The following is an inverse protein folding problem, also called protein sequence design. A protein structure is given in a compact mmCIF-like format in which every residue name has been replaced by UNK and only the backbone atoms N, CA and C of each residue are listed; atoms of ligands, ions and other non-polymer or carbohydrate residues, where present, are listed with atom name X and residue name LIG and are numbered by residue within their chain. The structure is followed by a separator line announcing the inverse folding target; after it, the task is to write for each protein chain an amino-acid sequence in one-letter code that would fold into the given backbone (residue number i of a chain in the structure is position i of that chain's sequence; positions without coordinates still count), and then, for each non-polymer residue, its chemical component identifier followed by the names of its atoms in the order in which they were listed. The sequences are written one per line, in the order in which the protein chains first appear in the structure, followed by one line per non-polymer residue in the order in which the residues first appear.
data_IF_909441475514
#
_entry.id   IF_909441475514
#
_cell.length_a   1.000
_cell.length_b   1.000
_cell.length_c   1.000
_cell.angle_alpha   90.00
_cell.angle_beta   90.00
_cell.angle_gamma   90.00
#
_symmetry.space_group_name_H-M   'P 1'
#
loop_
_entity.id
_entity.type
_entity.pdbx_description
1 polymer ?
#
# COMPACT_ATOMS: atom_id res chain seq x y z
N UNK A 1 -35.17 11.12 -19.41
CA UNK A 1 -33.82 12.09 -18.94
C UNK A 1 -33.51 11.90 -17.40
N UNK A 2 -31.95 11.66 -16.77
CA UNK A 2 -31.59 11.57 -15.99
C UNK A 2 -32.36 12.62 -14.95
N UNK A 3 -32.84 12.54 -13.70
CA UNK A 3 -33.19 13.47 -12.29
C UNK A 3 -32.20 14.15 -11.81
N UNK A 4 -32.22 16.00 -12.33
CA UNK A 4 -31.15 16.74 -12.17
C UNK A 4 -30.88 16.99 -10.63
N UNK A 5 -31.79 16.54 -9.54
CA UNK A 5 -31.52 16.46 -8.26
C UNK A 5 -31.00 14.99 -7.87
N UNK A 6 -30.64 14.42 -8.70
CA UNK A 6 -29.94 13.18 -8.64
C UNK A 6 -28.11 13.12 -9.28
N UNK A 7 -28.27 13.46 -10.13
CA UNK A 7 -26.97 13.66 -11.27
C UNK A 7 -26.24 14.92 -10.41
N UNK A 8 -26.59 16.10 -9.62
CA UNK A 8 -25.93 16.93 -8.76
C UNK A 8 -24.94 15.99 -7.12
N UNK A 9 -25.79 14.65 -6.89
CA UNK A 9 -25.51 14.23 -5.80
C UNK A 9 -24.48 12.94 -6.24
N UNK A 10 -24.19 13.04 -7.75
CA UNK A 10 -23.59 11.60 -8.08
C UNK A 10 -22.13 12.19 -8.55
N UNK A 11 -21.29 11.36 -7.81
CA UNK A 11 -19.92 11.17 -8.45
C UNK A 11 -19.76 10.09 -9.24
N UNK A 12 -18.91 9.79 -10.19
CA UNK A 12 -18.38 8.61 -11.36
C UNK A 12 -17.09 9.12 -11.26
N UNK A 13 -16.53 7.52 -11.14
CA UNK A 13 -14.99 7.43 -10.72
C UNK A 13 -14.63 6.08 -11.74
N UNK A 14 -13.69 6.40 -12.34
CA UNK A 14 -13.33 5.27 -13.80
C UNK A 14 -12.14 4.72 -12.67
N UNK A 15 -11.64 3.39 -12.61
CA UNK A 15 -10.06 3.65 -12.68
C UNK A 15 -9.92 2.32 -13.74
N UNK A 16 -8.54 2.48 -13.89
CA UNK A 16 -7.91 1.50 -14.55
C UNK A 16 -6.66 0.44 -13.46
N UNK A 17 -7.03 -0.93 -13.64
CA UNK A 17 -5.76 -2.00 -12.94
C UNK A 17 -5.09 -1.40 -13.66
N UNK A 18 -3.49 -1.31 -12.96
CA UNK A 18 -2.53 -0.75 -13.86
C UNK A 18 -1.49 -1.93 -13.25
N UNK A 19 -2.24 -2.95 -12.09
CA UNK A 19 -0.81 -4.00 -11.90
C UNK A 19 -1.72 -5.28 -11.24
N UNK A 20 -1.44 -6.64 -11.76
CA UNK A 20 -2.51 -7.82 -11.64
C UNK A 20 -2.69 -7.34 -10.05
N UNK A 21 -4.18 -7.64 -10.05
CA UNK A 21 -5.44 -7.57 -8.73
C UNK A 21 -6.07 -9.03 -8.10
N UNK A 22 -5.18 -9.48 -6.91
CA UNK A 22 -5.59 -11.00 -6.42
C UNK A 22 -7.03 -10.20 -5.26
N UNK A 23 -7.93 -9.73 -5.73
CA UNK A 23 -9.31 -9.52 -5.46
C UNK A 23 -10.32 -11.28 -5.46
N UNK A 24 -10.30 -11.52 -4.53
CA UNK A 24 -11.21 -12.88 -4.87
C UNK A 24 -12.89 -12.62 -3.77
N UNK A 25 -13.51 -13.59 -4.30
CA UNK A 25 -14.99 -14.00 -3.51
C UNK A 25 -14.56 -14.74 -2.33
N UNK A 26 -15.38 -15.19 -1.93
CA UNK A 26 -15.70 -16.30 -1.22
C UNK A 26 -15.10 -17.85 -1.34
N UNK A 27 -15.71 -17.89 -2.87
CA UNK A 27 -14.83 -18.94 -3.10
C UNK A 27 -13.39 -18.85 -3.40
N UNK A 28 -12.71 -18.02 -3.37
CA UNK A 28 -11.44 -17.84 -3.83
C UNK A 28 -11.52 -16.92 -5.37
N UNK A 29 -12.16 -17.14 -5.94
CA UNK A 29 -11.55 -16.87 -7.68
C UNK A 29 -12.04 -16.01 -7.40
N UNK A 30 -11.54 -15.08 -8.95
CA UNK A 30 -10.72 -13.57 -8.78
C UNK A 30 -12.04 -12.75 -9.27
N UNK A 31 -12.60 -11.79 -8.33
CA UNK A 31 -13.56 -11.09 -8.57
C UNK A 31 -13.21 -9.65 -8.36
N UNK A 32 -13.80 -8.68 -9.11
CA UNK A 32 -14.18 -7.24 -8.06
C UNK A 32 -15.21 -7.23 -7.11
N UNK A 33 -14.68 -6.52 -5.80
CA UNK A 33 -15.83 -6.62 -5.03
C UNK A 33 -16.14 -5.06 -4.48
N UNK A 34 -17.18 -4.70 -4.50
CA UNK A 34 -17.67 -3.23 -4.22
C UNK A 34 -17.28 -2.99 -2.98
N UNK A 35 -17.87 -4.17 -2.11
CA UNK A 35 -17.57 -4.10 -0.55
C UNK A 35 -15.75 -3.87 -0.44
N UNK A 36 -15.17 -4.76 -0.99
CA UNK A 36 -13.60 -4.38 -0.78
C UNK A 36 -13.41 -2.96 -1.18
N UNK A 37 -13.83 -2.46 -2.13
CA UNK A 37 -13.61 -1.09 -2.63
C UNK A 37 -14.18 -0.16 -1.96
N UNK A 38 -14.99 -0.09 -0.99
CA UNK A 38 -15.77 0.36 -0.14
C UNK A 38 -14.65 0.36 1.16
N UNK A 39 -14.51 -0.67 1.40
CA UNK A 39 -13.84 -0.54 2.52
C UNK A 39 -11.99 0.25 2.19
N UNK A 40 -11.43 -0.03 1.02
CA UNK A 40 -10.56 0.68 0.60
C UNK A 40 -10.72 2.12 0.55
N UNK A 41 -11.84 2.75 -0.05
CA UNK A 41 -12.40 3.88 0.36
C UNK A 41 -12.30 4.61 2.11
N UNK A 42 -12.54 3.50 2.94
CA UNK A 42 -13.35 4.55 3.99
C UNK A 42 -11.73 4.48 4.50
N UNK A 43 -10.39 3.54 4.21
CA UNK A 43 -8.80 3.52 4.66
C UNK A 43 -8.48 4.99 4.26
N UNK A 44 -8.39 5.38 2.76
CA UNK A 44 -7.85 6.70 2.65
C UNK A 44 -8.44 7.62 3.01
N UNK A 45 -9.88 7.44 3.32
CA UNK A 45 -10.64 8.54 3.83
C UNK A 45 -10.75 9.06 5.46
N UNK A 46 -10.22 8.08 6.24
CA UNK A 46 -9.68 7.75 7.64
C UNK A 46 -8.60 8.44 7.54
N UNK A 47 -7.47 7.70 6.55
CA UNK A 47 -6.38 8.36 6.17
C UNK A 47 -6.13 9.80 6.40
N UNK A 48 -6.68 10.46 5.01
CA UNK A 48 -6.83 12.05 4.95
C UNK A 48 -7.75 12.88 5.82
N UNK A 49 -8.39 12.27 6.60
CA UNK A 49 -9.36 12.93 7.95
C UNK A 49 -8.45 13.26 9.08
N UNK A 50 -7.82 12.29 9.13
CA UNK A 50 -6.71 12.38 10.62
C UNK A 50 -6.12 13.98 11.29
N UNK A 51 -5.27 14.76 10.18
CA UNK A 51 -5.45 15.74 10.27
C UNK A 51 -6.79 16.93 10.52
N UNK A 52 -7.76 16.14 10.86
CA UNK A 52 -9.01 17.10 10.71
C UNK A 52 -9.76 16.55 11.94
N UNK A 53 -9.15 15.37 12.55
CA UNK A 53 -9.72 14.69 13.67
C UNK A 53 -9.20 14.98 15.27
N UNK A 54 -10.11 15.07 16.01
CA UNK A 54 -9.23 16.00 17.31
C UNK A 54 -8.96 14.24 18.31
N UNK A 55 -8.91 13.20 17.99
CA UNK A 55 -8.43 11.91 18.44
C UNK A 55 -9.49 10.61 17.43
N UNK A 56 -8.45 9.50 18.18
CA UNK A 56 -9.19 8.45 16.81
C UNK A 56 -11.31 8.69 17.22
N UNK A 57 -11.62 8.42 18.42
CA UNK A 57 -12.97 8.45 18.74
C UNK A 57 -14.00 9.18 18.05
N UNK A 58 -13.61 10.58 17.63
CA UNK A 58 -13.49 11.76 16.93
C UNK A 58 -13.53 11.20 15.40
N UNK A 59 -12.57 10.88 14.76
CA UNK A 59 -12.51 10.10 13.66
C UNK A 59 -13.41 8.99 13.53
N UNK A 60 -13.91 8.00 14.44
CA UNK A 60 -14.71 7.01 14.35
C UNK A 60 -16.13 7.47 14.41
N UNK A 61 -16.52 8.31 14.71
CA UNK A 61 -18.13 9.00 14.71
C UNK A 61 -18.19 9.81 13.68
N UNK A 62 -17.33 10.60 13.24
CA UNK A 62 -17.11 11.02 11.68
C UNK A 62 -17.48 9.98 10.65
N UNK A 63 -16.71 9.52 10.96
CA UNK A 63 -16.94 7.81 9.42
C UNK A 63 -18.04 7.33 9.95
N UNK A 64 -18.60 7.06 10.65
CA UNK A 64 -19.77 6.28 10.76
C UNK A 64 -20.91 7.26 10.62
N UNK A 65 -20.99 8.64 10.95
CA UNK A 65 -22.09 9.72 10.09
C UNK A 65 -21.66 9.44 9.02
N UNK A 66 -21.00 9.18 8.13
CA UNK A 66 -20.40 9.01 6.90
C UNK A 66 -21.35 7.72 6.16
N UNK A 67 -20.48 6.96 6.43
CA UNK A 67 -20.52 5.70 5.68
C UNK A 67 -21.31 4.72 6.52
N UNK A 68 -22.17 4.99 7.81
CA UNK A 68 -22.60 3.84 8.20
C UNK A 68 -21.76 3.05 9.40
N UNK A 69 -22.97 2.42 10.45
CA UNK A 69 -22.09 2.02 11.04
C UNK A 69 -23.50 0.38 11.72
N UNK A 70 -22.51 -0.37 12.20
CA UNK A 70 -23.77 -0.93 13.09
C UNK A 70 -24.62 -0.89 14.13
N UNK A 71 -23.56 0.22 14.91
CA UNK A 71 -24.04 0.33 15.70
C UNK A 71 -25.40 1.62 16.20
N UNK A 72 -26.36 1.48 17.12
CA UNK A 72 -27.48 2.02 17.48
C UNK A 72 -27.66 2.86 17.11
N UNK A 73 -28.41 4.26 16.65
CA UNK A 73 -28.44 5.51 16.20
C UNK A 73 -27.62 6.08 15.30
N UNK A 74 -26.52 5.31 14.54
CA UNK A 74 -25.68 6.04 13.62
C UNK A 74 -26.92 6.18 12.23
N UNK A 75 -27.35 4.66 11.73
CA UNK A 75 -27.88 4.51 10.22
C UNK A 75 -27.34 3.93 9.39
N UNK A 76 -27.34 4.45 8.24
CA UNK A 76 -27.52 4.04 7.28
C UNK A 76 -26.44 4.79 6.39
N UNK A 77 -25.52 4.56 5.77
CA UNK A 77 -24.26 4.93 4.99
C UNK A 77 -25.13 6.12 4.00
N UNK A 78 -24.93 7.61 4.40
CA UNK A 78 -24.91 8.79 3.33
C UNK A 78 -24.11 8.62 2.15
N UNK A 79 -22.98 7.44 1.82
CA UNK A 79 -22.35 7.11 0.43
C UNK A 79 -22.77 5.98 0.05
N UNK A 80 -23.55 5.79 -1.01
CA UNK A 80 -24.58 4.54 -1.63
C UNK A 80 -23.22 4.10 -2.45
N UNK A 81 -22.46 3.55 -2.97
CA UNK A 81 -21.65 2.99 -3.88
C UNK A 81 -22.53 1.89 -5.10
N UNK A 82 -22.04 2.01 -6.20
CA UNK A 82 -22.37 0.68 -7.01
C UNK A 82 -21.20 0.89 -8.57
N UNK A 83 -21.54 -0.23 -9.05
CA UNK A 83 -20.43 -0.60 -10.36
C UNK A 83 -21.27 0.09 -11.45
N UNK A 84 -20.61 0.50 -11.94
CA UNK A 84 -21.15 1.01 -13.61
C UNK A 84 -19.47 0.66 -14.28
N UNK A 85 -20.05 0.30 -15.61
CA UNK A 85 -18.74 -0.32 -16.51
C UNK A 85 -17.85 -0.86 -15.75
N UNK A 86 -17.95 -1.93 -16.35
CA UNK A 86 -16.76 -2.98 -16.04
C UNK A 86 -16.55 -4.13 -16.85
N UNK A 87 -15.20 -3.42 -17.24
CA UNK A 87 -14.21 -4.29 -18.89
C UNK A 87 -13.52 -4.89 -17.94
N UNK A 88 -13.59 -5.94 -17.50
CA UNK A 88 -11.79 -6.51 -16.93
C UNK A 88 -11.32 -7.89 -17.73
N UNK A 89 -10.21 -8.41 -17.80
CA UNK A 89 -9.42 -9.22 -18.68
C UNK A 89 -9.81 -10.61 -17.93
N UNK A 90 -9.96 -11.42 -18.33
CA UNK A 90 -10.43 -12.91 -17.71
C UNK A 90 -9.39 -13.28 -16.87
N UNK A 91 -9.92 -13.77 -15.76
CA UNK A 91 -8.82 -13.87 -14.65
C UNK A 91 -8.27 -14.97 -14.78
N UNK A 92 -7.08 -15.48 -14.38
CA UNK A 92 -5.90 -15.93 -14.15
C UNK A 92 -6.03 -17.08 -12.85
N UNK A 93 -6.54 -18.23 -13.29
CA UNK A 93 -6.34 -19.48 -11.39
C UNK A 93 -4.75 -19.69 -11.64
N UNK A 94 -4.48 -20.08 -12.51
CA UNK A 94 -3.22 -21.30 -13.27
C UNK A 94 -2.06 -20.72 -13.73
N UNK A 95 -1.00 -21.13 -13.52
CA UNK A 95 0.11 -20.82 -14.18
C UNK A 95 0.66 -19.70 -13.69
N UNK A 96 1.98 -18.87 -14.75
CA UNK A 96 2.50 -17.88 -14.16
C UNK A 96 2.67 -16.46 -14.54
N UNK A 97 2.31 -15.70 -13.43
CA UNK A 97 1.70 -14.34 -13.69
C UNK A 97 3.21 -13.39 -14.62
N UNK A 98 4.55 -14.07 -14.44
CA UNK A 98 5.51 -13.24 -15.26
C UNK A 98 6.76 -14.46 -15.18
N UNK A 99 7.54 -14.20 -16.46
CA UNK A 99 8.04 -15.06 -16.69
C UNK A 99 9.52 -15.48 -15.49
N UNK A 100 9.33 -16.93 -15.31
CA UNK A 100 10.36 -17.35 -14.49
C UNK A 100 11.60 -16.69 -14.19
N UNK A 101 12.32 -15.97 -13.31
CA UNK A 101 13.88 -15.73 -13.08
C UNK A 101 13.83 -13.88 -13.90
N UNK A 102 13.07 -13.72 -14.54
CA UNK A 102 12.73 -12.11 -15.10
C UNK A 102 12.25 -11.57 -14.17
N UNK A 103 11.58 -11.47 -13.35
CA UNK A 103 10.80 -10.38 -12.41
C UNK A 103 10.81 -10.71 -11.14
N UNK A 104 12.50 -11.32 -10.81
CA UNK A 104 12.08 -11.75 -9.39
C UNK A 104 11.62 -10.49 -8.01
N UNK A 105 11.85 -9.15 -8.47
CA UNK A 105 11.63 -8.27 -7.61
C UNK A 105 10.16 -8.31 -7.40
N UNK A 106 9.13 -8.52 -8.53
CA UNK A 106 7.66 -8.85 -8.62
C UNK A 106 7.28 -10.13 -7.43
N UNK A 107 8.25 -11.15 -7.86
CA UNK A 107 7.57 -12.19 -7.41
C UNK A 107 8.32 -12.15 -5.47
N UNK A 108 8.74 -11.50 -5.00
CA UNK A 108 9.25 -11.41 -3.82
C UNK A 108 7.93 -10.50 -3.00
N UNK A 109 7.69 -9.08 -4.08
CA UNK A 109 6.62 -8.90 -3.34
C UNK A 109 5.38 -9.36 -3.69
N UNK A 110 5.31 -10.63 -4.27
CA UNK A 110 4.11 -10.97 -4.35
C UNK A 110 3.61 -12.49 -3.71
N UNK A 111 5.02 -12.45 -2.62
CA UNK A 111 4.95 -13.92 -1.77
C UNK A 111 3.30 -14.57 -0.81
N UNK A 112 3.32 -15.48 -1.46
CA UNK A 112 1.86 -15.58 -0.43
C UNK A 112 0.80 -15.51 -1.25
N UNK A 113 0.60 -14.91 -2.20
CA UNK A 113 -0.28 -15.09 -3.55
C UNK A 113 0.08 -15.57 -4.96
N UNK A 114 1.63 -15.82 -4.96
CA UNK A 114 2.76 -16.30 -6.11
C UNK A 114 3.71 -16.94 -4.89
N UNK A 115 4.24 -18.08 -5.58
CA UNK A 115 5.50 -18.67 -5.14
C UNK A 115 6.42 -17.79 -5.16
N UNK A 116 7.64 -17.33 -4.92
CA UNK A 116 8.60 -16.25 -4.83
C UNK A 116 9.62 -16.84 -5.29
N UNK A 117 9.67 -18.07 -4.87
CA UNK A 117 11.06 -18.48 -5.56
C UNK A 117 10.79 -19.90 -6.08
N UNK A 118 11.41 -20.85 -6.74
CA UNK A 118 11.04 -22.58 -7.23
C UNK A 118 11.31 -23.26 -5.64
N UNK A 119 10.82 -24.67 -6.05
CA UNK A 119 10.68 -25.69 -5.13
C UNK A 119 10.76 -26.70 -5.52
N UNK A 120 11.92 -27.59 -5.70
CA UNK A 120 12.27 -28.29 -6.38
C UNK A 120 11.44 -29.51 -5.21
N UNK A 121 11.21 -29.59 -4.06
CA UNK A 121 10.65 -30.26 -2.88
C UNK A 121 9.23 -30.40 -3.35
N UNK A 122 8.56 -29.14 -3.96
CA UNK A 122 6.83 -28.81 -3.95
C UNK A 122 6.55 -28.78 -5.44
N UNK A 123 7.60 -29.27 -6.55
CA UNK A 123 7.36 -28.94 -7.95
C UNK A 123 6.69 -27.59 -8.22
N UNK A 124 7.21 -26.76 -7.60
CA UNK A 124 6.84 -25.22 -7.96
C UNK A 124 7.83 -24.46 -8.42
N UNK A 125 7.39 -23.04 -9.27
CA UNK A 125 8.31 -21.86 -9.87
C UNK A 125 8.07 -21.33 -9.72
N UNK A 126 9.09 -20.44 -9.43
CA UNK A 126 8.86 -18.94 -9.09
C UNK A 126 7.83 -17.85 -10.11
N UNK A 127 7.02 -16.97 -9.29
CA UNK A 127 5.74 -16.45 -10.13
C UNK A 127 4.60 -17.46 -10.01
N UNK A 128 5.03 -18.86 -9.94
CA UNK A 128 3.30 -19.60 -10.32
C UNK A 128 2.18 -18.92 -9.11
N UNK A 129 1.27 -18.44 -9.83
CA UNK A 129 0.16 -18.50 -8.90
C UNK A 129 -0.42 -19.43 -7.92
N UNK A 130 -0.62 -18.71 -6.18
CA UNK A 130 -1.26 -19.85 -5.59
C UNK A 130 -2.54 -19.61 -5.45
N UNK A 131 -3.54 -18.33 -5.64
CA UNK A 131 -4.53 -18.38 -5.97
C UNK A 131 -4.90 -17.37 -7.33
N UNK A 132 -6.12 -16.73 -7.90
CA UNK A 132 -6.64 -16.64 -8.73
C UNK A 132 -6.35 -14.84 -9.16
N UNK A 133 -6.57 -14.34 -9.76
CA UNK A 133 -6.26 -12.54 -10.12
C UNK A 133 -6.92 -12.12 -11.52
N UNK A 134 -6.97 -10.75 -10.93
CA UNK A 134 -7.33 -10.43 -11.97
C UNK A 134 -6.02 -9.59 -13.24
N UNK A 135 -6.07 -9.78 -14.38
CA UNK A 135 -4.56 -9.73 -14.84
C UNK A 135 -4.55 -7.49 -15.12
N UNK A 136 -5.81 -7.12 -15.86
CA UNK A 136 -5.92 -5.72 -16.17
C UNK A 136 -7.27 -5.35 -16.32
N UNK A 137 -7.58 -4.24 -16.57
CA UNK A 137 -8.91 -3.83 -17.06
C UNK A 137 -9.24 -2.66 -16.23
N UNK A 138 -10.24 -2.44 -16.54
CA UNK A 138 -11.06 -1.00 -16.13
C UNK A 138 -12.16 -0.95 -15.44
N UNK A 139 -13.02 -0.45 -14.60
CA UNK A 139 -14.06 -0.43 -14.45
C UNK A 139 -14.36 0.93 -13.21
N UNK A 140 -15.84 1.20 -13.48
CA UNK A 140 -16.30 2.68 -12.89
C UNK A 140 -17.22 2.39 -11.67
N UNK A 141 -17.03 3.16 -10.74
CA UNK A 141 -17.99 3.34 -9.58
C UNK A 141 -18.69 4.64 -9.40
N UNK A 142 -19.72 4.39 -8.96
CA UNK A 142 -20.58 5.44 -8.95
C UNK A 142 -21.12 5.58 -7.54
N UNK A 143 -20.77 7.03 -7.06
CA UNK A 143 -21.61 6.98 -5.40
C UNK A 143 -22.06 8.28 -5.19
N UNK A 144 -23.29 7.71 -5.10
CA UNK A 144 -24.60 8.51 -4.67
C UNK A 144 -24.29 9.17 -3.14
N UNK A 145 -23.98 10.57 -3.32
CA UNK A 145 -24.16 10.97 -1.69
C UNK A 145 -25.51 11.29 -1.35
N UNK A 146 -25.79 11.32 -0.07
CA UNK A 146 -26.55 12.16 0.64
C UNK A 146 -27.27 13.89 0.21
N UNK A 147 -28.09 14.08 -0.21
CA UNK A 147 -27.81 15.58 0.10
C UNK A 147 -27.72 16.49 1.36
N UNK A 148 -28.10 15.69 1.94
CA UNK A 148 -27.49 16.36 3.30
C UNK A 148 -26.24 16.51 3.96
N UNK A 149 -25.24 16.11 2.91
CA UNK A 149 -23.98 16.16 3.16
C UNK A 149 -23.09 17.59 2.93
N UNK A 150 -22.23 18.40 4.27
CA UNK A 150 -21.97 19.44 3.96
C UNK A 150 -21.28 19.17 2.68
N UNK A 151 -20.71 20.46 2.64
CA UNK A 151 -19.40 20.71 1.06
C UNK A 151 -18.04 20.11 1.57
N UNK A 152 -17.87 20.11 2.47
CA UNK A 152 -16.59 19.59 3.42
C UNK A 152 -16.47 17.86 3.57
N UNK A 153 -17.72 17.31 4.04
CA UNK A 153 -18.24 16.12 3.63
C UNK A 153 -17.84 15.35 2.61
N UNK A 154 -18.58 16.43 1.11
CA UNK A 154 -18.51 15.66 -0.09
C UNK A 154 -17.09 15.86 -0.54
N UNK A 155 -16.49 16.74 0.00
CA UNK A 155 -14.76 17.26 -1.23
C UNK A 155 -14.02 15.64 -0.19
N UNK A 156 -14.22 15.46 1.45
CA UNK A 156 -13.26 14.91 1.54
C UNK A 156 -13.76 13.27 0.92
N UNK A 157 -14.62 12.71 0.04
CA UNK A 157 -14.97 11.31 -0.29
C UNK A 157 -14.45 11.74 -1.62
N UNK A 158 -14.47 13.35 -2.40
CA UNK A 158 -14.16 13.26 -3.54
C UNK A 158 -12.61 13.30 -3.29
N UNK A 159 -11.89 13.45 -2.28
CA UNK A 159 -10.20 13.21 -2.67
C UNK A 159 -9.75 12.29 -1.94
N UNK A 160 -10.71 11.03 -1.50
CA UNK A 160 -10.40 10.36 -0.69
C UNK A 160 -10.80 9.07 -2.20
N UNK A 161 -11.67 9.44 -2.85
CA UNK A 161 -11.97 8.40 -4.42
C UNK A 161 -10.40 8.83 -4.76
N UNK A 162 -9.73 9.80 -5.28
CA UNK A 162 -8.85 10.59 -5.76
C UNK A 162 -7.43 9.66 -5.30
N UNK A 163 -7.24 9.69 -4.17
CA UNK A 163 -6.04 8.74 -3.32
C UNK A 163 -6.07 7.53 -3.65
N UNK A 164 -7.53 7.04 -3.55
CA UNK A 164 -6.97 5.31 -3.83
C UNK A 164 -7.08 5.27 -5.31
N UNK A 165 -7.08 5.80 -6.53
CA UNK A 165 -6.40 6.38 -7.56
C UNK A 165 -5.35 6.79 -7.89
N UNK A 166 -4.33 7.33 -6.44
CA UNK A 166 -2.81 7.71 -6.87
C UNK A 166 -1.97 6.97 -5.93
N UNK A 167 -2.13 6.59 -4.89
CA UNK A 167 -1.57 5.65 -4.00
C UNK A 167 -1.97 4.78 -3.44
N UNK A 168 -3.80 4.38 -3.73
CA UNK A 168 -4.19 3.05 -3.03
C UNK A 168 -3.85 1.93 -4.07
N UNK A 169 -4.64 0.80 -3.78
CA UNK A 169 -4.87 -0.58 -4.55
C UNK A 169 -5.43 -1.57 -3.98
N UNK A 170 -6.03 -2.21 -4.33
CA UNK A 170 -7.20 -3.46 -4.25
C UNK A 170 -6.71 -4.70 -4.36
N UNK A 171 -7.26 -5.67 -2.97
CA UNK A 171 -7.03 -6.84 -3.29
C UNK A 171 -5.61 -7.38 -2.03
N UNK A 172 -4.90 -8.42 -2.48
CA UNK A 172 -4.25 -8.91 -1.62
C UNK A 172 -2.74 -8.51 -2.32
N UNK A 173 -1.80 -7.78 -1.24
CA UNK A 173 -0.42 -7.54 -1.30
C UNK A 173 -0.94 -6.06 -1.97
N UNK A 174 -1.88 -5.29 -1.86
CA UNK A 174 -2.09 -4.14 -2.15
C UNK A 174 -1.45 -2.95 -1.89
N UNK A 175 -0.77 -3.14 -0.66
CA UNK A 175 0.38 -2.22 -0.05
C UNK A 175 1.74 -2.65 -0.84
N UNK A 176 1.81 -3.53 -1.14
CA UNK A 176 2.89 -4.09 -2.51
C UNK A 176 3.10 -3.77 -3.57
N UNK A 177 2.37 -3.07 -3.96
CA UNK A 177 2.19 -2.66 -5.25
C UNK A 177 1.01 -3.61 -6.46
N UNK A 178 0.42 -4.61 -6.23
CA UNK A 178 -0.36 -5.24 -6.58
C UNK A 178 -1.67 -4.66 -6.42
N UNK A 179 -2.49 -4.67 -8.01
CA UNK A 179 -3.84 -4.33 -7.36
C UNK A 179 -4.32 -2.55 -7.55
N UNK A 180 -2.65 -2.03 -8.14
CA UNK A 180 -2.50 -0.62 -8.12
C UNK A 180 -3.57 -0.03 -9.07
N UNK A 181 -4.50 1.21 -8.56
CA UNK A 181 -5.43 1.64 -9.30
C UNK A 181 -5.19 3.16 -9.68
N UNK A 182 -5.61 3.40 -10.79
CA UNK A 182 -4.89 4.66 -11.34
C UNK A 182 -6.73 4.94 -11.66
N UNK A 183 -6.92 6.16 -11.13
CA UNK A 183 -8.20 6.96 -11.67
C UNK A 183 -8.14 7.51 -13.41
N UNK A 184 -8.51 7.12 -13.82
CA UNK A 184 -8.32 8.39 -15.33
C UNK A 184 -9.91 8.97 -15.47
N UNK A 185 -10.75 8.56 -14.94
CA UNK A 185 -11.67 9.62 -14.97
C UNK A 185 -12.50 10.21 -13.75
N UNK A 186 -13.18 11.37 -13.52
CA UNK A 186 -14.11 12.01 -12.05
C UNK A 186 -14.37 12.67 -12.84
N UNK A 187 -16.23 12.39 -12.72
CA UNK A 187 -16.90 13.19 -12.82
C UNK A 187 -18.05 13.89 -11.15
N UNK A 188 -18.64 14.77 -11.53
CA UNK A 188 -18.73 15.30 -10.02
C UNK A 188 -20.01 15.90 -10.54
N UNK A 189 -21.28 15.73 -10.41
CA UNK A 189 -22.52 16.55 -10.05
C UNK A 189 -22.75 16.49 -11.65
N UNK A 190 -22.30 15.51 -12.62
CA UNK A 190 -22.65 15.43 -14.28
C UNK A 190 -21.53 16.31 -15.25
N UNK A 191 -20.36 16.76 -14.23
CA UNK A 191 -19.08 18.08 -14.72
C UNK A 191 -18.11 16.88 -14.64
N UNK A 192 -17.02 17.05 -15.74
CA UNK A 192 -15.86 16.23 -15.49
C UNK A 192 -14.76 16.94 -15.15
N UNK A 193 -14.25 16.28 -14.09
CA UNK A 193 -13.07 16.97 -13.61
C UNK A 193 -11.96 16.85 -14.22
N UNK A 194 -10.95 17.83 -14.25
CA UNK A 194 -9.71 17.43 -14.70
C UNK A 194 -8.87 16.87 -13.83
N UNK A 195 -7.86 15.91 -13.87
CA UNK A 195 -7.11 14.99 -13.25
C UNK A 195 -5.68 15.48 -13.75
N UNK A 196 -4.59 15.63 -12.88
CA UNK A 196 -3.15 15.78 -13.59
C UNK A 196 -2.72 14.37 -13.56
N UNK A 197 -2.00 14.36 -14.68
CA UNK A 197 -1.37 13.16 -15.17
C UNK A 197 -0.24 12.77 -14.03
N UNK A 198 0.50 12.97 -13.56
CA UNK A 198 1.40 12.88 -12.72
C UNK A 198 0.95 12.96 -11.34
N UNK A 199 0.91 11.70 -10.45
CA UNK A 199 0.51 11.09 -9.56
C UNK A 199 1.08 12.30 -7.98
N UNK A 200 2.49 12.45 -8.09
CA UNK A 200 3.19 14.03 -7.38
C UNK A 200 2.05 15.30 -7.65
N UNK A 201 1.71 15.45 -8.52
CA UNK A 201 0.78 16.88 -8.68
C UNK A 201 -0.81 16.32 -7.85
N UNK A 202 -0.97 15.43 -8.19
CA UNK A 202 -2.45 15.29 -7.30
C UNK A 202 -2.20 15.23 -6.15
N UNK A 203 -1.10 14.78 -5.77
CA UNK A 203 -0.92 14.62 -4.06
C UNK A 203 -0.72 15.89 -3.53
N UNK A 204 -0.02 17.07 -4.16
CA UNK A 204 0.11 18.39 -3.43
C UNK A 204 -1.37 18.99 -3.37
N UNK A 205 -2.03 18.88 -3.90
CA UNK A 205 -3.72 19.28 -3.56
C UNK A 205 -4.39 18.63 -2.70
N UNK A 206 -4.24 17.51 -2.43
CA UNK A 206 -4.72 16.36 -1.63
C UNK A 206 -4.55 15.88 0.07
N UNK A 207 -3.17 16.26 0.38
CA UNK A 207 -2.67 16.24 1.36
C UNK A 207 -2.32 17.36 2.19
N UNK A 208 -3.89 17.84 3.33
CA UNK A 208 -3.46 19.36 3.97
C UNK A 208 -3.49 18.80 5.21
N UNK A 209 -3.33 20.10 5.78
CA UNK A 209 -3.71 20.06 7.47
C UNK A 209 -3.01 18.55 7.99
N UNK A 210 -1.24 18.72 7.93
CA UNK A 210 -0.88 17.18 8.21
C UNK A 210 -1.16 17.28 9.92
N UNK A 211 -1.36 16.29 10.34
CA UNK A 211 -0.96 16.21 12.45
C UNK A 211 0.35 15.92 12.28
N UNK A 212 0.58 16.57 13.69
CA UNK A 212 2.34 17.18 14.24
C UNK A 212 2.10 15.51 14.86
N UNK A 213 0.85 15.04 15.58
CA UNK A 213 1.24 13.85 16.57
C UNK A 213 1.25 12.63 15.59
N UNK A 214 2.18 11.39 16.18
CA UNK A 214 2.16 10.45 15.27
C UNK A 214 0.49 9.65 15.68
N UNK A 215 -0.07 9.13 14.24
CA UNK A 215 -1.25 8.66 14.12
C UNK A 215 -1.06 6.99 15.07
N UNK A 216 -2.22 6.75 15.60
CA UNK A 216 -2.38 5.89 16.50
C UNK A 216 -2.15 4.34 15.32
N UNK A 217 -2.80 4.85 13.97
CA UNK A 217 -2.80 3.84 12.91
C UNK A 217 -2.37 4.55 11.65
N UNK A 218 -2.58 3.90 10.56
CA UNK A 218 -1.69 4.31 9.34
C UNK A 218 -2.50 5.40 8.33
N UNK A 219 -2.02 6.32 8.76
CA UNK A 219 -2.66 7.97 8.34
C UNK A 219 -1.63 9.22 8.23
N UNK A 220 -2.00 10.23 7.22
CA UNK A 220 -1.38 11.33 7.12
C UNK A 220 -0.65 11.76 8.20
N UNK A 221 0.72 12.20 8.50
CA UNK A 221 1.05 12.88 9.27
C UNK A 221 2.32 13.95 8.94
N UNK A 222 3.03 14.77 9.86
CA UNK A 222 4.13 15.44 9.39
C UNK A 222 5.14 15.39 8.97
N UNK A 223 5.46 13.65 9.62
CA UNK A 223 6.19 12.71 8.74
C UNK A 223 6.06 11.82 8.18
N UNK A 224 4.98 11.88 7.20
CA UNK A 224 5.01 11.06 6.59
C UNK A 224 5.46 11.53 4.95
N UNK A 225 5.88 10.30 4.32
CA UNK A 225 6.77 10.74 2.75
C UNK A 225 6.35 10.10 1.62
N UNK A 226 6.49 10.89 0.49
CA UNK A 226 6.10 10.00 -0.89
C UNK A 226 7.51 10.39 -1.58
N UNK A 227 7.78 9.09 -2.64
CA UNK A 227 8.79 9.17 -3.54
C UNK A 227 7.86 8.53 -4.49
N UNK A 228 7.88 9.53 -5.72
CA UNK A 228 7.82 9.00 -7.69
C UNK A 228 9.29 8.46 -7.64
N UNK A 229 8.87 7.08 -9.05
CA UNK A 229 10.13 6.56 -8.96
C UNK A 229 9.48 6.59 -11.13
N UNK A 230 10.96 6.53 -11.37
CA UNK A 230 10.31 6.24 -13.25
C UNK A 230 11.30 5.44 -13.50
N UNK A 231 11.42 4.89 -14.71
CA UNK A 231 11.79 4.12 -15.58
C UNK A 231 11.41 4.17 -16.86
N UNK A 232 12.41 4.67 -17.38
CA UNK A 232 12.59 5.17 -18.94
C UNK A 232 11.67 3.89 -19.86
N UNK A 233 10.33 3.57 -20.42
CA UNK A 233 10.56 2.86 -21.36
C UNK A 233 9.75 1.64 -20.53
N UNK A 234 9.74 1.07 -18.90
CA UNK A 234 9.49 0.37 -18.48
C UNK A 234 7.81 0.25 -18.88
N UNK A 235 7.28 -1.17 -18.19
CA UNK A 235 5.86 -1.44 -18.40
C UNK A 235 5.45 -1.01 -16.39
N UNK A 236 4.22 -1.12 -16.40
CA UNK A 236 3.80 -1.25 -15.10
C UNK A 236 4.57 -2.52 -14.22
N UNK A 237 4.23 -3.47 -14.73
CA UNK A 237 5.09 -5.34 -13.81
C UNK A 237 6.23 -4.64 -13.98
N UNK A 238 6.98 -4.28 -14.48
CA UNK A 238 9.04 -3.76 -14.96
C UNK A 238 8.95 -3.18 -13.54
N UNK A 239 8.23 -1.70 -13.40
CA UNK A 239 8.08 -0.71 -12.13
C UNK A 239 7.71 -1.21 -10.76
N UNK A 240 6.88 -2.22 -10.91
CA UNK A 240 6.72 -2.83 -9.66
C UNK A 240 7.91 -3.90 -9.43
N UNK A 241 8.56 -4.49 -10.54
CA UNK A 241 9.51 -5.67 -10.00
C UNK A 241 11.06 -4.69 -9.67
N UNK A 242 11.23 -3.73 -10.24
CA UNK A 242 12.39 -2.77 -9.94
C UNK A 242 11.87 -2.41 -8.62
N UNK A 243 10.69 -1.51 -8.31
CA UNK A 243 10.65 -1.57 -7.00
C UNK A 243 11.16 -2.76 -5.87
N UNK A 244 10.14 -3.74 -5.96
CA UNK A 244 10.49 -4.75 -5.36
C UNK A 244 12.04 -5.78 -5.39
N UNK A 245 13.00 -4.84 -6.60
CA UNK A 245 14.16 -5.77 -6.29
C UNK A 245 15.24 -4.58 -5.38
N UNK A 246 14.47 -3.29 -5.56
CA UNK A 246 15.16 -1.85 -4.76
C UNK A 246 14.75 -2.47 -3.31
N UNK A 247 13.67 -3.22 -2.66
CA UNK A 247 13.26 -3.08 -1.09
C UNK A 247 13.82 -4.35 -0.94
N UNK A 248 14.34 -5.68 -1.62
CA UNK A 248 14.52 -6.76 -1.12
C UNK A 248 16.30 -6.85 -1.35
N UNK A 249 17.45 -6.09 -2.52
CA UNK A 249 18.36 -5.55 -1.52
C UNK A 249 18.84 -4.83 -0.72
N UNK A 250 18.21 -3.83 -0.34
CA UNK A 250 18.02 -2.74 1.15
C UNK A 250 17.43 -3.82 2.07
N UNK A 251 16.72 -4.54 2.41
CA UNK A 251 16.33 -5.00 3.62
C UNK A 251 17.22 -6.56 3.31
N UNK A 252 17.47 -7.22 2.52
CA UNK A 252 17.83 -8.59 2.63
C UNK A 252 19.48 -8.99 2.83
N UNK A 253 19.84 -9.57 4.06
CA UNK A 253 21.07 -10.05 4.43
C UNK A 253 21.83 -10.99 3.16
N UNK A 254 20.71 -11.84 2.37
CA UNK A 254 21.25 -12.76 1.15
C UNK A 254 21.81 -13.95 2.01
N UNK A 255 21.67 -14.53 1.22
CA UNK A 255 22.56 -16.58 1.16
C UNK A 255 23.76 -16.19 0.76
N UNK A 256 24.84 -16.71 1.79
CA UNK A 256 26.11 -16.50 1.01
C UNK A 256 26.48 -15.55 0.45
N UNK A 257 26.12 -14.07 1.32
CA UNK A 257 26.68 -12.65 0.66
C UNK A 257 26.08 -11.63 -0.65
N UNK A 258 24.91 -12.98 -1.19
CA UNK A 258 24.47 -12.93 -2.23
C UNK A 258 22.43 -13.02 -2.00
N UNK A 259 21.85 -11.62 -3.22
CA UNK A 259 20.90 -11.58 -3.38
C UNK A 259 19.94 -11.74 -5.03
N UNK A 260 19.30 -12.01 -5.19
CA UNK A 260 19.10 -12.47 -6.60
C UNK A 260 20.20 -12.45 -7.41
N UNK A 261 21.27 -13.45 -6.92
CA UNK A 261 22.31 -13.84 -8.05
C UNK A 261 23.31 -12.61 -7.81
N UNK A 262 23.18 -11.33 -7.19
CA UNK A 262 23.73 -10.17 -6.83
C UNK A 262 24.68 -10.23 -5.49
N UNK A 263 25.89 -9.69 -5.12
CA UNK A 263 26.26 -9.45 -4.17
C UNK A 263 25.16 -8.33 -3.25
N UNK A 264 25.20 -9.11 -1.53
CA UNK A 264 24.01 -8.58 -1.00
C UNK A 264 25.00 -7.19 -0.48
N UNK A 265 23.80 -6.20 -0.20
CA UNK A 265 24.24 -4.95 0.47
C UNK A 265 24.41 -4.83 1.95
N UNK A 266 24.18 -5.75 2.70
CA UNK A 266 24.17 -5.62 4.14
C UNK A 266 24.12 -4.62 4.84
N UNK A 267 23.06 -3.88 4.78
CA UNK A 267 22.18 -2.65 5.19
C UNK A 267 22.27 -2.92 6.49
N UNK A 268 21.92 -3.77 7.62
CA UNK A 268 21.68 -4.61 8.80
C UNK A 268 22.69 -5.32 9.46
N UNK A 269 23.57 -4.96 9.72
CA UNK A 269 24.58 -5.98 9.98
C UNK A 269 24.03 -6.37 11.35
N UNK A 270 23.70 -5.61 12.38
CA UNK A 270 23.71 -5.81 13.96
C UNK A 270 22.74 -6.50 14.25
N UNK A 271 21.37 -6.20 13.04
CA UNK A 271 20.09 -7.55 12.67
C UNK A 271 20.49 -8.98 12.33
N UNK A 272 21.90 -8.91 11.89
CA UNK A 272 22.60 -10.35 11.27
C UNK A 272 22.88 -11.20 12.39
N UNK A 273 24.04 -9.99 12.95
CA UNK A 273 24.40 -10.79 14.07
C UNK A 273 23.70 -11.20 15.14
N UNK A 274 23.14 -10.58 15.93
CA UNK A 274 21.74 -10.57 16.62
C UNK A 274 20.99 -12.20 16.24
N UNK A 275 20.63 -12.11 15.07
CA UNK A 275 20.02 -13.16 14.69
C UNK A 275 20.84 -14.81 14.76
N UNK A 276 22.20 -14.58 14.98
CA UNK A 276 23.29 -15.54 15.29
C UNK A 276 23.47 -15.80 16.51
N UNK A 277 22.56 -15.03 17.65
CA UNK A 277 22.84 -15.19 19.66
C UNK A 277 24.25 -14.30 19.57
N UNK A 278 24.90 -13.12 18.77
CA UNK A 278 26.04 -12.63 19.39
C UNK A 278 25.31 -11.61 19.81
N UNK A 279 26.26 -10.80 20.42
CA UNK A 279 26.15 -9.48 21.98
C UNK A 279 26.24 -8.58 20.93
N UNK A 280 25.11 -7.39 21.01
CA UNK A 280 25.05 -6.36 19.43
C UNK A 280 24.45 -5.60 20.52
N UNK A 281 25.10 -4.27 20.35
CA UNK A 281 23.81 -3.20 20.88
C UNK A 281 22.81 -2.59 20.47
N UNK A 282 21.79 -3.89 20.04
CA UNK A 282 20.12 -3.56 19.51
C UNK A 282 19.53 -4.47 20.47
N UNK A 283 18.23 -4.16 21.25
CA UNK A 283 17.40 -4.88 21.70
C UNK A 283 16.90 -6.18 20.20
N UNK A 284 16.60 -5.64 19.79
CA UNK A 284 15.89 -5.80 18.55
C UNK A 284 16.03 -5.98 17.20
N UNK A 285 16.01 -6.57 16.34
CA UNK A 285 15.69 -6.09 14.68
C UNK A 285 15.33 -4.97 14.40
N UNK A 286 16.08 -4.08 13.42
CA UNK A 286 15.56 -3.01 12.93
C UNK A 286 14.83 -2.60 12.10
N UNK A 287 14.73 -3.89 11.13
CA UNK A 287 14.14 -4.24 10.08
C UNK A 287 12.37 -4.79 10.47
N UNK A 288 12.29 -4.76 11.56
CA UNK A 288 10.88 -4.77 12.18
C UNK A 288 10.07 -3.50 11.91
N UNK A 289 10.80 -2.36 11.25
CA UNK A 289 10.15 -1.26 10.91
C UNK A 289 9.45 -1.42 10.09
N UNK A 290 9.65 -2.44 8.97
CA UNK A 290 8.86 -3.05 7.85
C UNK A 290 7.53 -3.73 7.75
N UNK A 291 7.06 -4.26 8.78
CA UNK A 291 6.29 -4.59 9.04
C UNK A 291 6.26 -6.28 9.96
N UNK A 292 5.31 -6.93 10.60
CA UNK A 292 5.69 -7.85 11.36
C UNK A 292 4.79 -9.18 10.70
N UNK A 293 4.77 -10.28 11.07
CA UNK A 293 6.08 -10.73 11.68
C UNK A 293 7.30 -10.93 10.76
N UNK A 294 8.34 -11.27 11.22
CA UNK A 294 9.65 -11.69 11.17
C UNK A 294 9.96 -12.99 10.77
N UNK A 295 10.79 -14.02 10.24
CA UNK A 295 11.15 -15.09 10.59
C UNK A 295 12.80 -15.19 10.26
N UNK A 296 13.14 -15.45 11.27
CA UNK A 296 15.09 -15.34 11.33
C UNK A 296 15.30 -16.60 11.25
N UNK A 297 14.40 -17.94 10.99
CA UNK A 297 14.79 -19.35 11.35
C UNK A 297 14.05 -20.09 12.63
N UNK A 298 14.14 -21.52 12.21
CA UNK A 298 13.33 -22.10 13.21
C UNK A 298 13.10 -21.70 14.82
N UNK A 299 12.34 -21.38 15.47
CA UNK A 299 12.11 -20.65 16.88
C UNK A 299 12.14 -19.51 16.63
N UNK A 300 12.43 -18.68 15.68
CA UNK A 300 12.85 -17.48 15.94
C UNK A 300 12.23 -16.40 15.22
N UNK A 301 10.62 -16.53 15.41
CA UNK A 301 9.75 -15.78 14.83
C UNK A 301 9.61 -14.19 15.65
N UNK A 302 10.09 -13.09 15.19
CA UNK A 302 8.96 -11.69 15.66
C UNK A 302 8.35 -11.37 15.40
N UNK A 303 7.24 -11.37 16.38
CA UNK A 303 6.24 -10.80 16.01
C UNK A 303 5.66 -9.87 17.17
N UNK A 304 4.20 -9.33 17.50
CA UNK A 304 3.40 -9.00 18.62
C UNK A 304 3.62 -10.21 19.53
N UNK A 305 3.78 -9.66 21.05
CA UNK A 305 4.07 -10.62 21.90
C UNK A 305 2.65 -10.91 22.19
N UNK A 306 1.25 -10.51 22.23
CA UNK A 306 0.32 -10.98 22.64
C UNK A 306 -0.87 -12.06 21.44
N UNK A 307 -1.32 -12.40 21.97
CA UNK A 307 -2.13 -14.05 20.75
C UNK A 307 -3.44 -12.82 20.14
N UNK A 308 -3.30 -11.30 20.64
CA UNK A 308 -4.76 -10.46 20.41
C UNK A 308 -4.29 -10.35 18.70
N UNK A 309 -2.95 -10.11 18.49
CA UNK A 309 -2.17 -10.07 16.85
C UNK A 309 -1.54 -10.84 16.93
N UNK A 310 -1.43 -10.89 15.52
CA UNK A 310 -0.66 -12.07 14.59
C UNK A 310 0.24 -11.34 13.57
N UNK A 311 -0.12 -9.99 13.59
CA UNK A 311 0.98 -8.80 12.13
C UNK A 311 0.81 -7.25 12.64
N UNK A 312 1.77 -6.91 12.01
CA UNK A 312 1.81 -5.49 11.84
C UNK A 312 2.15 -5.06 10.52
N UNK A 313 1.03 -4.80 9.60
CA UNK A 313 1.75 -4.49 8.40
C UNK A 313 2.09 -3.14 7.95
N UNK A 314 3.20 -3.31 7.02
CA UNK A 314 4.16 -2.29 6.86
C UNK A 314 3.30 -0.75 6.99
N UNK A 315 4.08 0.48 7.26
CA UNK A 315 3.57 1.34 6.66
C UNK A 315 3.77 1.75 5.58
N UNK A 316 4.81 1.43 5.08
CA UNK A 316 4.89 1.29 3.46
C UNK A 316 4.14 1.22 2.34
N UNK A 317 3.59 1.77 1.43
CA UNK A 317 2.58 1.06 0.53
C UNK A 317 3.28 1.77 -0.88
N UNK A 318 3.49 0.43 -1.36
CA UNK A 318 3.50 0.62 -3.22
C UNK A 318 2.58 1.28 -3.82
N UNK A 319 2.83 1.31 -5.15
CA UNK A 319 1.62 2.13 -5.92
C UNK A 319 2.33 2.01 -6.96
N UNK A 320 1.51 1.34 -8.66
CA UNK A 320 2.02 1.46 -10.07
C UNK A 320 0.89 2.37 -10.57
N UNK A 321 1.37 3.35 -10.78
CA UNK A 321 0.15 4.61 -11.54
C UNK A 321 0.53 4.57 -12.87
N UNK A 322 -0.40 4.43 -13.83
CA UNK A 322 -0.54 4.37 -15.36
C UNK A 322 -1.71 4.72 -15.89
N UNK A 323 -2.30 5.84 -16.52
CA UNK A 323 -3.05 6.29 -17.58
C UNK A 323 -4.01 5.47 -18.08
N UNK A 324 -3.13 5.24 -19.19
CA UNK A 324 -3.32 4.29 -20.63
C UNK A 324 -2.46 3.57 -20.79
N UNK A 325 -2.72 2.65 -22.03
CA UNK A 325 -1.85 1.92 -22.44
C UNK A 325 -0.32 2.88 -23.14
N UNK A 326 0.67 2.56 -23.48
CA UNK A 326 1.82 3.43 -23.64
C UNK A 326 2.13 4.71 -22.56
N UNK A 327 0.95 4.79 -21.88
CA UNK A 327 1.25 6.31 -20.96
C UNK A 327 2.33 6.04 -19.84
N UNK A 328 3.42 7.04 -19.43
CA UNK A 328 3.97 6.76 -19.10
C UNK A 328 3.52 6.03 -17.29
N UNK A 329 5.02 5.67 -16.86
CA UNK A 329 4.48 4.58 -15.67
C UNK A 329 5.34 5.20 -14.55
N UNK A 330 4.67 5.29 -13.14
CA UNK A 330 5.41 5.82 -12.49
C UNK A 330 5.12 5.31 -11.06
N UNK A 331 5.69 4.84 -10.15
CA UNK A 331 5.75 3.56 -9.22
C UNK A 331 5.98 5.07 -8.25
N UNK A 332 4.86 4.69 -6.94
CA UNK A 332 4.81 5.78 -5.71
C UNK A 332 4.98 5.07 -4.57
N UNK A 333 6.10 5.38 -3.66
CA UNK A 333 6.35 4.84 -2.63
C UNK A 333 5.73 6.07 -1.33
N UNK A 334 4.86 5.32 -0.62
CA UNK A 334 4.45 5.79 0.21
C UNK A 334 4.39 5.69 1.34
N UNK A 335 5.00 6.33 2.38
CA UNK A 335 5.33 6.12 4.20
C UNK A 335 4.31 6.97 4.81
N UNK A 336 3.46 6.33 5.77
CA UNK A 336 2.62 6.69 6.46
C UNK A 336 2.74 6.17 7.97
N UNK A 337 3.77 7.03 8.84
CA UNK A 337 4.37 6.35 10.10
C UNK A 337 2.72 6.37 11.04
N UNK A 338 3.12 5.49 11.89
CA UNK A 338 1.85 5.25 12.78
C UNK A 338 2.81 4.83 13.95
N UNK A 339 2.36 4.89 15.43
CA UNK A 339 2.16 3.80 16.48
C UNK A 339 2.88 2.47 15.83
N UNK A 340 3.90 2.09 16.18
CA UNK A 340 3.77 0.56 15.46
C UNK A 340 3.28 -0.58 16.12
N UNK A 341 2.97 -0.69 17.23
CA UNK A 341 2.30 -1.33 17.90
C UNK A 341 1.08 -0.55 19.08
N UNK A 342 -0.52 -1.59 19.45
CA UNK A 342 -1.00 -0.85 19.87
C UNK A 342 -0.44 -0.27 21.27
N UNK A 343 -1.32 0.36 22.08
CA UNK A 343 -1.07 0.80 23.47
C UNK A 343 -0.61 -0.23 24.19
N UNK A 344 0.14 -0.27 25.32
CA UNK A 344 0.71 -1.70 25.91
C UNK A 344 0.77 -2.53 25.26
N UNK A 345 0.93 -2.98 23.92
CA UNK A 345 1.53 -4.32 23.10
C UNK A 345 2.96 -4.02 22.97
N UNK A 346 4.02 -5.46 23.04
CA UNK A 346 5.03 -5.57 23.08
C UNK A 346 5.91 -6.05 21.78
N UNK A 347 6.78 -5.55 21.55
CA UNK A 347 7.57 -7.03 20.21
C UNK A 347 8.07 -8.20 21.41
N UNK A 348 7.72 -9.50 20.86
CA UNK A 348 8.25 -10.22 20.96
C UNK A 348 9.52 -10.74 20.16
N UNK A 349 10.64 -10.64 20.37
CA UNK A 349 12.09 -10.72 19.73
C UNK A 349 12.50 -11.99 20.33
N UNK A 350 12.94 -12.96 19.66
CA UNK A 350 14.71 -13.80 20.13
C UNK A 350 14.14 -14.56 21.80
N UNK A 351 12.82 -14.93 22.15
CA UNK A 351 12.17 -15.48 23.43
C UNK A 351 12.40 -13.72 24.32
N UNK A 352 12.36 -13.20 24.25
CA UNK A 352 12.01 -11.55 25.04
C UNK A 352 10.91 -10.43 24.56
N UNK A 353 10.71 -9.95 24.95
CA UNK A 353 9.60 -8.84 24.98
C UNK A 353 9.84 -7.17 25.09
N UNK A 354 10.05 -6.77 24.26
CA UNK A 354 10.08 -5.35 24.20
C UNK A 354 9.35 -4.51 24.04
N UNK A 355 9.39 -3.24 24.97
CA UNK A 355 8.48 -2.02 24.38
C UNK A 355 9.09 -1.20 23.26
N UNK A 356 8.17 -0.58 22.13
CA UNK A 356 8.70 0.02 21.16
C UNK A 356 9.08 1.49 21.23
N UNK A 357 9.68 1.93 21.24
CA UNK A 357 9.58 3.60 21.19
C UNK A 357 9.51 3.50 19.64
N UNK A 358 8.39 4.29 19.73
CA UNK A 358 8.10 5.32 18.24
C UNK A 358 8.79 6.48 17.63
N UNK A 359 9.64 6.94 18.68
CA UNK A 359 10.60 8.02 18.15
C UNK A 359 11.20 7.94 16.26
N UNK A 360 11.44 8.81 15.95
CA UNK A 360 11.89 9.19 14.91
C UNK A 360 12.84 8.44 14.28
N UNK A 361 13.95 8.17 15.41
CA UNK A 361 14.73 7.05 15.51
C UNK A 361 15.00 6.15 14.96
N UNK A 362 13.42 5.07 15.11
CA UNK A 362 12.98 4.02 14.93
C UNK A 362 12.74 3.76 13.58
N UNK A 363 12.41 5.04 13.33
CA UNK A 363 11.83 5.26 11.99
C UNK A 363 12.89 5.52 10.20
N UNK A 364 13.72 5.69 11.46
CA UNK A 364 15.57 5.75 10.16
C UNK A 364 15.71 4.68 9.26
N UNK A 365 15.15 3.28 9.32
CA UNK A 365 15.37 2.30 8.21
C UNK A 365 14.74 2.79 7.00
N UNK A 366 13.33 3.35 7.17
CA UNK A 366 12.28 3.61 6.42
C UNK A 366 12.98 4.63 5.69
N UNK A 367 13.14 5.61 6.36
CA UNK A 367 14.00 7.24 5.92
C UNK A 367 15.43 6.58 4.68
N UNK A 368 16.07 6.15 5.32
CA UNK A 368 16.94 5.70 4.84
C UNK A 368 16.61 4.90 3.00
N UNK A 369 15.41 4.06 3.24
CA UNK A 369 15.42 3.48 2.12
C UNK A 369 14.42 4.59 0.84
N UNK A 370 14.46 5.08 1.37
CA UNK A 370 13.59 6.23 0.60
C UNK A 370 14.22 7.36 -0.07
N UNK A 371 15.25 7.90 1.13
CA UNK A 371 16.87 8.87 0.36
C UNK A 371 17.21 7.85 -0.53
N UNK A 372 17.71 6.79 -0.29
CA UNK A 372 18.19 5.80 -1.33
C UNK A 372 17.29 5.80 -2.58
N UNK A 373 16.26 5.73 -2.86
CA UNK A 373 15.18 6.11 -3.99
C UNK A 373 15.59 7.29 -4.36
N UNK A 374 15.68 8.59 -4.15
CA UNK A 374 15.76 9.35 -4.43
C UNK A 374 17.44 9.95 -4.76
N UNK A 375 18.28 9.22 -4.84
CA UNK A 375 19.75 9.25 -4.64
C UNK A 375 20.56 9.98 -3.70
N UNK A 376 19.91 10.29 -2.83
CA UNK A 376 20.46 10.76 -1.12
C UNK A 376 21.98 10.25 -1.13
N UNK A 377 23.18 10.82 -0.83
CA UNK A 377 24.48 10.20 -0.50
C UNK A 377 24.27 9.46 0.78
N UNK A 378 24.53 8.23 0.79
CA UNK A 378 24.29 7.73 2.05
C UNK A 378 25.46 6.27 1.99
N UNK A 379 25.85 6.20 3.43
CA UNK A 379 26.70 5.03 3.80
C UNK A 379 27.08 3.46 2.96
N UNK A 380 25.93 3.60 2.44
CA UNK A 380 25.94 1.95 1.31
C UNK A 380 25.04 2.34 -0.11
N UNK A 381 25.76 2.83 -0.46
CA UNK A 381 25.72 3.34 -1.80
C UNK A 381 25.63 2.15 -2.97
N UNK A 382 25.26 1.59 -3.34
CA UNK A 382 24.37 1.15 -4.53
C UNK A 382 23.59 2.06 -5.51
N UNK A 383 23.79 2.77 -6.37
CA UNK A 383 22.91 3.36 -7.13
C UNK A 383 21.87 2.62 -7.60
N UNK A 384 20.47 2.83 -7.25
CA UNK A 384 19.21 2.89 -7.81
C UNK A 384 19.44 2.91 -9.35
N UNK A 385 18.96 2.09 -10.08
CA UNK A 385 18.13 2.17 -11.55
C UNK A 385 16.78 2.92 -11.62
N UNK A 386 16.20 3.36 -10.76
CA UNK A 386 15.36 4.31 -10.13
C UNK A 386 15.63 5.60 -10.40
N UNK A 387 14.71 6.24 -10.89
CA UNK A 387 14.95 7.97 -11.49
C UNK A 387 14.18 8.45 -9.92
N UNK A 388 14.46 8.71 -8.86
CA UNK A 388 13.30 8.82 -7.95
C UNK A 388 13.60 10.47 -7.22
N UNK A 389 12.30 10.90 -7.08
CA UNK A 389 11.71 12.57 -6.67
C UNK A 389 11.18 12.28 -5.47
N UNK A 390 11.42 12.80 -4.80
CA UNK A 390 10.57 13.63 -3.36
C UNK A 390 9.10 14.45 -3.37
N UNK A 391 8.48 14.23 -3.46
CA UNK A 391 6.70 14.90 -3.05
C UNK A 391 7.03 15.63 -2.26
N UNK A 392 6.93 17.12 -1.97
CA UNK A 392 6.22 17.64 -1.45
C UNK A 392 5.24 17.82 -0.47
N UNK A 393 4.95 17.46 0.30
CA UNK A 393 3.28 17.50 0.93
C UNK A 393 3.09 18.75 1.90
#
# INVERSE_FOLDING_TARGET
MPNPKLEQNTIRATYRIATPMFCGGAEQQAEFRLASFKGVLRFWWRALMWGRAKDCGDLCVQEAALFGASDEGVGQSKVRLRIVDQRLAASMEVGQVFEAGRLSGAHYLGYGVMEAFASVTKGTQAGQLTRSMIPSGTFGVECLLSPRLSLDQREAVINALILVGTVGGLGSKSRKGYGSLTLTQLTVGGQSKSLPADPADQLKGLVKNLHPRLPEWTAWSRDSRVVTVSAKGASAVQVLDMLGREQVFFRSWGNRGRVLGQPSEQNFPLDHHLSKGQHVDIDYPKRVVFGLPHNYGKGQDIGPASKKLDRRASPMFLHVHQTADGSPVTGVVTFLPARFLPQGEQLRAFNRTHTIDDSASFWKPIHDYLDRLVGKPQATAKKTKLEGQEVPL
#
